data_IF_531420957451
#
_entry.id   IF_531420957451
#
_cell.length_a   1.000
_cell.length_b   1.000
_cell.length_c   1.000
_cell.angle_alpha   90.00
_cell.angle_beta   90.00
_cell.angle_gamma   90.00
#
_symmetry.space_group_name_H-M   'P 1'
#
loop_
_entity.id
_entity.type
_entity.pdbx_description
1 polymer ?
#
# COMPACT_ATOMS: atom_id res chain seq x y z
N UNK A 1 -43.30 3.57 -57.71
CA UNK A 1 -43.22 2.16 -57.08
C UNK A 1 -41.46 2.11 -57.83
N UNK A 2 -40.97 2.69 -56.46
CA UNK A 2 -40.08 1.69 -55.89
C UNK A 2 -38.66 1.11 -56.59
N UNK A 3 -37.80 1.37 -56.20
CA UNK A 3 -36.86 1.83 -55.12
C UNK A 3 -35.52 2.14 -55.18
N UNK A 4 -34.80 2.73 -54.15
CA UNK A 4 -33.47 3.37 -53.74
C UNK A 4 -32.96 1.84 -53.36
N UNK A 5 -31.50 2.02 -54.26
CA UNK A 5 -30.96 1.26 -52.56
C UNK A 5 -29.34 1.83 -52.72
N UNK A 6 -28.99 2.36 -51.75
CA UNK A 6 -27.64 3.09 -51.52
C UNK A 6 -27.12 1.99 -50.54
N UNK A 7 -26.55 1.37 -50.55
CA UNK A 7 -25.47 0.33 -49.70
C UNK A 7 -23.99 0.65 -49.58
N UNK A 8 -23.82 1.64 -48.89
CA UNK A 8 -22.27 2.07 -47.84
C UNK A 8 -21.51 0.63 -48.30
N UNK A 9 -20.22 1.25 -49.04
CA UNK A 9 -19.12 0.56 -49.15
C UNK A 9 -17.86 1.13 -48.15
N UNK A 10 -17.97 0.89 -47.04
CA UNK A 10 -17.24 1.41 -46.14
C UNK A 10 -15.97 0.21 -45.87
N UNK A 11 -14.85 0.44 -46.44
CA UNK A 11 -13.90 -0.69 -45.92
C UNK A 11 -12.47 -0.07 -46.90
N UNK A 12 -11.42 0.53 -46.34
CA UNK A 12 -9.98 0.06 -46.28
C UNK A 12 -9.25 1.35 -46.22
N UNK A 13 -9.17 1.80 -45.02
CA UNK A 13 -8.14 2.20 -44.52
C UNK A 13 -7.60 1.76 -42.81
N UNK A 14 -7.23 0.70 -42.83
CA UNK A 14 -6.63 -0.31 -42.07
C UNK A 14 -5.08 0.48 -41.71
N UNK A 15 -4.52 0.18 -40.44
CA UNK A 15 -3.60 0.47 -40.58
C UNK A 15 -2.74 1.86 -39.87
N UNK A 16 -3.45 2.97 -39.37
CA UNK A 16 -2.34 3.60 -38.40
C UNK A 16 -3.42 3.44 -36.77
N UNK A 17 -3.11 1.88 -36.58
CA UNK A 17 -2.94 1.08 -35.34
C UNK A 17 -1.33 1.87 -35.20
N UNK A 18 -0.81 2.88 -34.62
CA UNK A 18 0.57 3.18 -34.13
C UNK A 18 0.42 2.43 -33.15
N UNK A 19 1.15 1.04 -32.88
CA UNK A 19 2.01 0.21 -32.22
C UNK A 19 3.29 1.28 -32.10
N UNK A 20 3.85 2.10 -31.34
CA UNK A 20 4.54 2.65 -30.75
C UNK A 20 4.14 2.48 -29.41
N UNK A 21 4.88 1.78 -28.80
CA UNK A 21 5.01 2.17 -27.07
C UNK A 21 4.79 3.77 -27.01
N UNK A 22 3.90 4.62 -27.31
CA UNK A 22 3.98 5.68 -26.78
C UNK A 22 4.57 6.00 -25.57
N UNK A 23 5.34 7.13 -25.26
CA UNK A 23 5.17 7.62 -23.99
C UNK A 23 5.07 7.00 -22.73
N UNK A 24 5.67 6.19 -22.08
CA UNK A 24 5.71 5.84 -20.84
C UNK A 24 5.12 6.87 -19.70
N UNK A 25 3.77 6.71 -19.26
CA UNK A 25 3.12 7.68 -18.29
C UNK A 25 3.85 7.23 -16.81
N UNK A 26 4.07 8.64 -16.12
CA UNK A 26 4.86 8.17 -14.65
C UNK A 26 3.86 8.87 -13.82
N UNK A 27 3.79 7.94 -13.04
CA UNK A 27 3.42 8.50 -11.66
C UNK A 27 4.26 8.38 -10.39
N UNK A 28 3.90 9.38 -8.93
CA UNK A 28 4.52 9.18 -8.27
C UNK A 28 3.51 8.80 -7.00
N UNK A 29 4.15 8.77 -5.63
CA UNK A 29 3.51 8.93 -4.69
C UNK A 29 4.30 9.06 -3.53
N UNK A 30 4.03 9.76 -2.27
CA UNK A 30 4.92 10.40 -1.33
C UNK A 30 4.67 9.18 -0.30
N UNK A 31 5.27 8.43 -0.33
CA UNK A 31 5.70 7.46 0.76
C UNK A 31 5.67 7.92 2.33
N UNK A 32 5.90 8.81 2.74
CA UNK A 32 6.15 9.59 3.98
C UNK A 32 4.45 9.42 4.49
N UNK A 33 3.95 10.39 3.20
CA UNK A 33 2.56 10.56 3.52
C UNK A 33 1.84 9.17 3.62
N UNK A 34 2.07 8.18 3.25
CA UNK A 34 1.43 6.71 3.08
C UNK A 34 1.73 6.21 4.75
N UNK A 35 2.64 6.74 5.38
CA UNK A 35 3.39 5.52 6.17
C UNK A 35 2.85 6.43 7.40
N UNK A 36 2.57 7.96 7.36
CA UNK A 36 1.94 8.95 8.13
C UNK A 36 0.39 8.68 8.28
N UNK A 37 -0.05 8.60 7.36
CA UNK A 37 -1.32 8.61 7.22
C UNK A 37 -1.95 7.39 7.50
N UNK A 38 -1.64 5.94 6.76
CA UNK A 38 -2.25 4.86 6.42
C UNK A 38 -1.00 3.64 7.50
N UNK A 39 0.19 3.45 7.48
CA UNK A 39 0.79 2.30 7.88
C UNK A 39 0.67 2.89 9.80
N UNK A 40 1.38 4.04 9.96
CA UNK A 40 1.79 3.83 11.57
C UNK A 40 0.09 3.88 12.21
N UNK A 41 -1.41 4.56 11.72
CA UNK A 41 -2.33 4.69 12.07
C UNK A 41 -3.03 3.39 12.19
N UNK A 42 -2.39 2.46 11.62
CA UNK A 42 -3.05 1.16 11.52
C UNK A 42 -2.56 0.41 12.00
N UNK A 43 -0.79 0.06 12.56
CA UNK A 43 -0.02 -0.61 13.27
C UNK A 43 -0.05 -0.03 15.11
N UNK A 44 -0.01 0.77 15.24
CA UNK A 44 0.05 1.43 16.34
C UNK A 44 -0.77 1.61 17.71
N UNK A 45 -2.41 1.35 17.16
CA UNK A 45 -3.28 0.84 18.30
C UNK A 45 -3.17 -0.69 18.70
N UNK A 46 -2.79 -1.55 17.65
CA UNK A 46 -2.71 -2.64 17.18
C UNK A 46 -1.66 -3.25 18.42
N UNK A 47 -0.16 -2.36 18.44
CA UNK A 47 0.57 -2.85 19.31
C UNK A 47 0.38 -2.57 20.82
N UNK A 48 -0.33 -1.56 20.50
CA UNK A 48 -0.33 -0.58 21.83
C UNK A 48 -1.57 -1.37 23.30
N UNK A 49 -2.14 -1.78 22.16
CA UNK A 49 -3.03 -3.04 22.72
C UNK A 49 -2.45 -4.13 23.24
N UNK A 50 -1.65 -5.03 22.48
CA UNK A 50 -0.76 -6.03 22.78
C UNK A 50 0.32 -5.87 23.56
N UNK A 51 0.57 -4.82 23.72
CA UNK A 51 1.83 -4.19 24.93
C UNK A 51 0.86 -4.79 26.39
N UNK A 52 -0.36 -3.43 26.18
CA UNK A 52 -1.14 -3.87 27.54
C UNK A 52 -1.29 -5.04 28.13
N UNK A 53 -1.36 -6.07 27.12
CA UNK A 53 -2.27 -7.48 27.67
C UNK A 53 -0.77 -8.02 27.60
N UNK A 54 0.28 -7.83 27.43
CA UNK A 54 1.71 -8.74 27.67
C UNK A 54 2.54 -7.91 28.73
N UNK A 55 1.65 -7.08 29.13
CA UNK A 55 2.12 -6.65 30.65
C UNK A 55 1.37 -7.06 32.14
N UNK A 56 0.29 -7.03 31.41
CA UNK A 56 -0.50 -7.81 32.51
C UNK A 56 -0.63 -9.49 32.33
N UNK A 57 -0.47 -9.96 31.39
CA UNK A 57 -0.18 -11.22 31.64
C UNK A 57 1.90 -11.47 32.23
N UNK A 58 2.29 -10.47 32.08
CA UNK A 58 3.71 -10.43 32.92
C UNK A 58 3.56 -10.03 34.20
N UNK A 59 2.75 -9.22 34.57
CA UNK A 59 2.65 -8.78 36.51
C UNK A 59 2.18 -10.24 36.83
N UNK A 60 0.81 -11.06 36.27
CA UNK A 60 0.21 -12.31 36.41
C UNK A 60 1.57 -13.30 36.74
N UNK A 61 1.74 -13.45 35.44
CA UNK A 61 3.28 -15.18 35.31
C UNK A 61 3.85 -14.57 36.03
N UNK A 62 4.90 -13.49 36.83
CA UNK A 62 5.72 -12.94 37.41
C UNK A 62 5.75 -13.01 39.14
N UNK A 63 4.40 -12.62 39.18
CA UNK A 63 4.11 -12.71 40.66
C UNK A 63 5.03 -12.96 41.82
N UNK A 64 5.08 -14.36 41.72
CA UNK A 64 5.93 -15.09 42.43
C UNK A 64 7.60 -15.53 42.20
N UNK A 65 8.14 -15.23 41.06
CA UNK A 65 9.06 -15.71 40.31
C UNK A 65 9.97 -15.06 40.90
N UNK A 66 11.37 -15.73 40.81
CA UNK A 66 12.85 -15.11 40.85
C UNK A 66 13.20 -13.91 40.10
N UNK A 67 13.91 -12.96 40.61
CA UNK A 67 14.64 -12.24 39.32
C UNK A 67 14.98 -12.66 37.77
N UNK A 68 15.75 -13.54 38.27
CA UNK A 68 16.34 -14.03 36.75
C UNK A 68 15.30 -14.66 35.97
N UNK A 69 14.37 -15.14 36.09
CA UNK A 69 12.51 -15.85 35.67
C UNK A 69 12.13 -14.32 35.26
N UNK A 70 11.91 -13.51 35.73
CA UNK A 70 11.09 -12.18 35.51
C UNK A 70 12.11 -11.56 34.19
N UNK A 71 13.35 -11.88 34.39
CA UNK A 71 13.78 -10.89 33.19
C UNK A 71 14.11 -11.72 32.03
N UNK A 72 13.92 -12.92 32.03
CA UNK A 72 13.64 -13.82 31.05
C UNK A 72 12.37 -13.62 30.47
N UNK A 73 11.43 -13.72 31.03
CA UNK A 73 9.94 -13.80 30.73
C UNK A 73 9.24 -12.22 29.93
N UNK A 74 10.49 -11.12 30.80
CA UNK A 74 10.35 -9.89 30.16
C UNK A 74 10.87 -10.00 28.73
N UNK A 75 12.65 -10.26 28.49
CA UNK A 75 12.98 -10.41 27.21
C UNK A 75 12.32 -10.88 26.43
N UNK A 76 11.44 -12.52 26.43
CA UNK A 76 10.50 -13.25 25.71
C UNK A 76 9.45 -12.19 25.38
N UNK A 77 8.79 -11.53 26.07
CA UNK A 77 7.63 -10.56 25.81
C UNK A 77 8.05 -9.52 24.50
N UNK A 78 9.50 -8.56 24.77
CA UNK A 78 9.92 -7.99 23.95
C UNK A 78 10.03 -8.29 22.28
N UNK A 79 10.88 -9.56 22.47
CA UNK A 79 10.80 -10.39 21.27
C UNK A 79 9.56 -10.44 20.64
N UNK A 80 8.74 -10.79 21.29
CA UNK A 80 7.63 -11.19 20.74
C UNK A 80 6.73 -10.00 20.15
N UNK A 81 6.63 -8.49 20.91
CA UNK A 81 6.09 -7.90 20.23
C UNK A 81 7.49 -6.91 19.22
N UNK A 82 8.40 -7.33 19.25
CA UNK A 82 9.23 -7.07 17.89
C UNK A 82 8.80 -8.02 16.76
N UNK A 83 8.99 -8.93 16.94
CA UNK A 83 8.17 -10.08 15.92
C UNK A 83 6.96 -9.58 15.39
N UNK A 84 6.06 -8.83 16.29
CA UNK A 84 4.64 -9.03 16.05
C UNK A 84 4.78 -7.36 15.46
N UNK A 85 5.55 -6.32 15.63
CA UNK A 85 5.96 -5.18 14.81
C UNK A 85 6.21 -5.61 13.29
N UNK A 86 7.12 -5.97 13.21
CA UNK A 86 7.32 -6.44 12.03
C UNK A 86 6.29 -6.80 11.44
N UNK A 87 5.32 -7.65 11.21
CA UNK A 87 4.81 -8.64 10.79
C UNK A 87 3.46 -7.71 10.28
N UNK A 88 3.31 -6.90 11.06
CA UNK A 88 2.17 -5.50 11.53
C UNK A 88 2.31 -4.37 10.14
N UNK A 89 3.24 -4.33 10.15
CA UNK A 89 4.39 -3.17 9.51
C UNK A 89 4.57 -3.95 7.62
N UNK A 90 4.74 -5.29 7.72
CA UNK A 90 5.33 -5.81 6.46
C UNK A 90 3.88 -5.83 6.00
N UNK A 91 2.51 -6.25 6.22
CA UNK A 91 1.20 -6.29 6.39
C UNK A 91 0.74 -5.44 5.83
N UNK A 92 0.78 -4.05 6.52
CA UNK A 92 0.33 -2.39 5.63
C UNK A 92 1.00 -2.05 4.96
N UNK A 93 2.49 -2.02 4.66
CA UNK A 93 3.15 -1.79 3.58
C UNK A 93 2.85 -3.07 2.32
N UNK A 94 2.56 -4.15 2.57
CA UNK A 94 1.75 -5.02 1.93
C UNK A 94 0.54 -4.53 1.21
N UNK A 95 -0.19 -3.95 1.86
CA UNK A 95 -1.70 -3.40 1.74
C UNK A 95 -1.52 -2.03 0.84
N UNK A 96 -0.39 -0.81 0.87
CA UNK A 96 -0.06 0.31 0.40
C UNK A 96 0.25 -0.13 -1.62
N UNK A 97 1.25 -1.12 -1.45
CA UNK A 97 1.84 -1.50 -2.53
C UNK A 97 0.86 -1.87 -3.19
N UNK A 98 0.09 -2.73 -3.15
CA UNK A 98 -1.66 -3.57 -3.69
C UNK A 98 -2.15 -2.15 -4.03
N UNK A 99 -2.72 -1.44 -3.32
CA UNK A 99 -3.52 -0.12 -3.54
C UNK A 99 -2.98 1.10 -4.60
N UNK A 100 -1.35 0.95 -4.49
CA UNK A 100 -0.38 1.76 -5.66
C UNK A 100 -0.89 1.26 -6.91
N UNK A 101 -0.76 -0.01 -6.55
CA UNK A 101 -0.63 -1.05 -8.62
C UNK A 101 -2.04 -0.78 -8.65
N UNK A 102 -3.17 -1.01 -8.22
CA UNK A 102 -4.60 -1.01 -8.51
C UNK A 102 -4.71 0.55 -8.93
N UNK A 103 -4.28 1.14 -8.43
CA UNK A 103 -4.45 3.16 -8.99
C UNK A 103 -3.84 3.42 -10.12
N UNK A 104 -2.30 2.81 -10.35
CA UNK A 104 -1.45 2.38 -11.69
C UNK A 104 -2.40 2.20 -12.63
N UNK A 105 -2.47 1.21 -12.22
CA UNK A 105 -3.65 0.53 -13.65
C UNK A 105 -5.20 0.95 -13.68
N UNK A 106 -5.92 1.70 -12.92
CA UNK A 106 -6.64 2.57 -13.17
C UNK A 106 -6.12 3.30 -13.87
N UNK A 107 -5.40 4.22 -13.55
CA UNK A 107 -4.74 5.66 -13.89
C UNK A 107 -4.09 5.59 -14.97
N UNK A 108 -3.75 4.55 -15.75
CA UNK A 108 -3.14 4.45 -16.93
C UNK A 108 -1.48 4.61 -17.07
N UNK A 109 -1.15 4.66 -15.25
CA UNK A 109 0.29 4.36 -15.37
C UNK A 109 1.00 3.62 -15.07
N UNK A 110 2.15 3.53 -16.06
CA UNK A 110 3.06 2.57 -16.45
C UNK A 110 3.90 2.41 -14.94
N UNK A 111 4.67 3.40 -14.58
CA UNK A 111 5.67 3.20 -13.70
C UNK A 111 5.15 4.45 -12.57
N UNK A 112 5.28 3.49 -11.06
CA UNK A 112 4.98 5.11 -10.01
C UNK A 112 6.51 4.53 -9.05
N UNK A 113 6.97 6.25 -8.99
CA UNK A 113 8.15 6.53 -8.18
C UNK A 113 8.00 7.10 -7.41
N UNK A 114 8.76 7.07 -6.40
CA UNK A 114 8.59 7.41 -4.74
C UNK A 114 9.28 9.13 -5.27
N UNK A 115 7.99 9.64 -4.37
CA UNK A 115 8.47 12.05 -4.95
C UNK A 115 9.77 12.14 -4.47
N UNK A 116 10.31 11.30 -3.74
CA UNK A 116 11.85 11.65 -3.43
C UNK A 116 12.76 11.82 -4.40
N UNK A 117 12.34 11.17 -5.54
CA UNK A 117 13.17 10.81 -6.36
C UNK A 117 12.54 11.46 -7.98
N UNK A 118 11.65 12.31 -7.53
CA UNK A 118 10.96 12.65 -8.58
C UNK A 118 11.72 14.20 -8.63
N UNK A 119 12.08 15.52 -10.09
CA UNK A 119 12.48 16.54 -9.34
C UNK A 119 11.43 17.29 -10.67
N UNK A 120 10.33 16.80 -11.43
CA UNK A 120 9.81 17.59 -12.21
C UNK A 120 8.94 17.21 -13.03
N UNK A 121 7.41 17.29 -13.52
CA UNK A 121 6.61 16.29 -14.45
C UNK A 121 6.11 15.07 -13.51
N UNK A 122 5.20 14.02 -14.20
CA UNK A 122 4.12 13.06 -13.57
C UNK A 122 3.00 13.16 -12.90
N UNK A 123 2.22 11.90 -12.45
CA UNK A 123 1.31 12.52 -12.19
C UNK A 123 1.24 11.90 -10.54
N UNK A 124 1.05 12.71 -9.68
CA UNK A 124 0.64 12.33 -8.11
C UNK A 124 -0.25 10.94 -8.25
N UNK A 125 0.07 10.36 -7.36
CA UNK A 125 -1.20 9.34 -7.09
C UNK A 125 -1.44 9.01 -5.79
N UNK A 126 -1.29 10.05 -4.68
CA UNK A 126 -1.01 9.89 -3.35
C UNK A 126 -2.54 10.17 -2.49
N UNK A 127 -3.01 11.29 -3.12
CA UNK A 127 -4.60 11.22 -2.80
C UNK A 127 -5.40 9.75 -3.26
N UNK A 128 -5.31 9.44 -4.41
CA UNK A 128 -6.07 8.13 -5.07
C UNK A 128 -5.56 6.91 -4.20
N UNK A 129 -4.01 6.75 -4.23
CA UNK A 129 -3.86 5.46 -3.05
C UNK A 129 -4.38 5.81 -1.71
N UNK A 130 -4.51 7.07 -0.98
CA UNK A 130 -4.74 6.99 -0.06
C UNK A 130 -6.57 6.88 0.11
N UNK A 131 -7.18 7.42 -1.09
CA UNK A 131 -8.43 6.67 -0.86
C UNK A 131 -8.92 5.17 -1.42
N UNK A 132 -8.20 4.79 -2.19
CA UNK A 132 -8.40 3.16 -2.14
C UNK A 132 -8.00 2.13 -0.82
N UNK A 133 -6.98 2.95 0.00
CA UNK A 133 -7.03 2.54 1.47
C UNK A 133 -8.19 2.86 2.25
N UNK A 134 -9.08 3.52 1.87
CA UNK A 134 -10.11 3.85 2.53
C UNK A 134 -9.84 4.88 3.62
N UNK A 135 -9.13 5.97 3.27
CA UNK A 135 -9.26 7.53 3.84
C UNK A 135 -9.38 8.98 3.11
#
# INVERSE_FOLDING_TARGET
MLGLVVLTTVLLAAAASSWGKGAVDVGYVNSQVLLDQYVIPTVEPILTQEREQLQAQFDEATDELEIEEKRRVFDEYQAKLDMRRQALVEEALGRVRAAIQEVAVAEGVDMVLDYQVVLYGGRDLTEQVLAKLGL
#
